data_IF_104214887063
#
_entry.id   IF_104214887063
#
_cell.length_a   1.000
_cell.length_b   1.000
_cell.length_c   1.000
_cell.angle_alpha   90.00
_cell.angle_beta   90.00
_cell.angle_gamma   90.00
#
_symmetry.space_group_name_H-M   'P 1'
#
loop_
_entity.id
_entity.type
_entity.pdbx_description
1 polymer ?
#
# COMPACT_ATOMS: atom_id res chain seq x y z
N UNK A 1 19.26 7.29 -12.52
CA UNK A 1 19.70 5.85 -12.01
C UNK A 1 18.48 5.57 -11.18
N UNK A 2 17.45 4.61 -11.42
CA UNK A 2 16.31 4.20 -10.68
C UNK A 2 17.07 3.23 -9.11
N UNK A 3 17.25 3.92 -7.96
CA UNK A 3 17.52 3.15 -7.01
C UNK A 3 16.29 1.91 -6.77
N UNK A 4 16.54 1.00 -7.37
CA UNK A 4 15.80 -0.39 -7.37
C UNK A 4 16.06 -1.07 -5.78
N UNK A 5 16.64 -0.87 -5.08
CA UNK A 5 16.87 -1.59 -3.83
C UNK A 5 15.74 -0.60 -2.94
N UNK A 6 15.82 0.78 -2.67
CA UNK A 6 14.44 1.15 -2.17
C UNK A 6 13.49 0.56 -2.21
N UNK A 7 13.12 0.76 -3.66
CA UNK A 7 11.90 -0.18 -4.08
C UNK A 7 11.49 -1.11 -3.42
N UNK A 8 12.92 -2.26 -3.61
CA UNK A 8 12.23 -3.49 -3.01
C UNK A 8 12.37 -3.88 -1.56
N UNK A 9 13.23 -2.76 -0.59
CA UNK A 9 13.39 -2.98 0.67
C UNK A 9 12.32 -3.16 1.66
N UNK A 10 12.74 -3.83 2.54
CA UNK A 10 11.76 -3.75 3.51
C UNK A 10 11.62 -2.77 4.89
N UNK A 11 11.35 -1.47 4.26
CA UNK A 11 10.51 -0.71 5.17
C UNK A 11 9.67 -0.70 5.94
N UNK A 12 10.19 -0.31 7.51
CA UNK A 12 9.71 -0.46 8.60
C UNK A 12 8.99 0.59 9.04
N UNK A 13 7.66 0.54 9.02
CA UNK A 13 6.68 2.13 9.18
C UNK A 13 6.81 2.02 10.48
N UNK A 14 6.34 0.79 11.20
CA UNK A 14 6.33 0.57 12.45
C UNK A 14 7.05 1.02 13.30
N UNK A 15 8.37 1.02 13.02
CA UNK A 15 9.71 0.84 13.77
C UNK A 15 9.79 2.59 13.55
N UNK A 16 9.88 3.36 12.51
CA UNK A 16 9.75 4.73 12.30
C UNK A 16 8.52 5.29 13.17
N UNK A 17 7.55 4.95 12.89
CA UNK A 17 6.62 5.84 14.10
C UNK A 17 6.78 5.26 15.80
N UNK A 18 7.15 4.27 16.41
CA UNK A 18 7.65 4.11 17.48
C UNK A 18 9.27 5.01 17.60
N UNK A 19 10.16 5.44 16.65
CA UNK A 19 11.22 6.12 17.37
C UNK A 19 10.26 7.51 17.33
N UNK A 20 9.65 8.11 16.69
CA UNK A 20 8.67 9.50 16.82
C UNK A 20 7.84 9.34 18.36
N UNK A 21 7.36 7.99 18.33
CA UNK A 21 6.55 8.42 19.66
C UNK A 21 7.19 8.51 21.20
N UNK A 22 8.13 7.90 20.95
CA UNK A 22 9.56 7.81 22.02
C UNK A 22 9.97 9.23 22.31
N UNK A 23 10.20 10.01 21.49
CA UNK A 23 10.70 11.35 21.67
C UNK A 23 9.71 12.25 22.35
N UNK A 24 8.21 11.88 22.44
CA UNK A 24 7.32 12.56 23.16
C UNK A 24 7.65 12.70 24.84
N UNK A 25 8.30 13.63 25.32
CA UNK A 25 8.23 14.06 27.33
C UNK A 25 7.80 13.46 28.09
N UNK A 26 7.88 13.02 29.14
CA UNK A 26 7.12 13.01 30.32
C UNK A 26 5.96 14.10 30.07
N UNK A 27 4.93 14.01 30.59
CA UNK A 27 4.10 15.49 30.86
C UNK A 27 3.96 15.97 29.59
N UNK A 28 3.81 15.64 28.58
CA UNK A 28 3.92 16.17 27.62
C UNK A 28 2.81 15.21 26.27
N UNK A 29 1.87 15.26 25.56
CA UNK A 29 1.26 14.80 24.57
C UNK A 29 1.47 15.10 23.10
N UNK A 30 1.43 14.56 22.10
CA UNK A 30 1.55 14.79 20.66
C UNK A 30 -0.05 13.68 19.70
N UNK A 31 -0.43 14.11 18.28
CA UNK A 31 -1.15 13.86 18.00
C UNK A 31 -0.85 12.75 16.91
N UNK A 32 -1.53 12.02 16.61
CA UNK A 32 -1.74 10.74 15.15
C UNK A 32 -1.10 11.93 13.93
N UNK A 33 -1.92 12.88 13.83
CA UNK A 33 -1.44 13.82 12.52
C UNK A 33 0.43 14.23 12.79
N UNK A 34 0.36 15.23 13.95
CA UNK A 34 2.03 15.12 14.01
C UNK A 34 2.91 14.36 14.15
N UNK A 35 2.84 13.14 14.24
CA UNK A 35 3.60 12.10 14.05
C UNK A 35 3.50 11.88 12.33
N UNK A 36 2.39 11.51 11.69
CA UNK A 36 2.44 11.29 10.34
C UNK A 36 2.79 12.49 9.67
N UNK A 37 2.72 13.77 9.96
CA UNK A 37 3.84 14.83 9.61
C UNK A 37 4.94 14.88 9.83
N UNK A 38 5.84 14.16 10.45
CA UNK A 38 7.30 13.98 11.31
C UNK A 38 7.73 12.84 10.48
N UNK A 39 7.06 11.55 9.64
CA UNK A 39 6.70 10.26 9.04
C UNK A 39 6.95 11.13 7.33
N UNK A 40 6.53 12.38 6.83
CA UNK A 40 6.25 13.14 5.94
C UNK A 40 4.76 13.26 5.29
N UNK A 41 3.71 12.96 5.26
CA UNK A 41 2.20 12.78 4.85
C UNK A 41 1.25 12.57 5.70
N UNK A 42 0.92 13.94 6.52
CA UNK A 42 -0.19 13.95 7.16
C UNK A 42 -1.66 12.79 7.07
N UNK A 43 -1.84 12.74 5.32
CA UNK A 43 -2.94 11.28 5.27
C UNK A 43 -2.19 10.06 5.90
N UNK A 44 -1.56 9.84 6.60
CA UNK A 44 -1.46 8.50 7.56
C UNK A 44 -1.72 8.99 8.50
N UNK A 45 -2.41 9.57 9.12
CA UNK A 45 -2.62 10.06 10.21
C UNK A 45 -3.13 8.54 11.19
N UNK A 46 -4.23 8.08 10.43
CA UNK A 46 -5.58 7.10 10.68
C UNK A 46 -4.27 5.69 10.80
N UNK A 47 -3.60 5.80 9.87
CA UNK A 47 -2.58 4.31 9.88
C UNK A 47 -1.61 4.87 11.21
N UNK A 48 -1.11 5.91 11.52
CA UNK A 48 -0.19 5.80 12.90
C UNK A 48 -1.54 5.19 14.07
N UNK A 49 -2.09 5.34 14.54
CA UNK A 49 -3.39 5.43 15.07
C UNK A 49 -3.23 3.92 15.18
N UNK A 50 -3.39 3.35 14.25
CA UNK A 50 -3.57 1.79 13.87
C UNK A 50 -2.05 1.32 14.53
N UNK A 51 -0.74 1.45 13.91
CA UNK A 51 0.65 1.18 14.39
C UNK A 51 0.45 1.26 16.03
N UNK A 52 -0.29 2.67 16.58
CA UNK A 52 -0.23 2.85 18.02
C UNK A 52 -1.06 1.45 18.50
N UNK A 53 -2.11 1.63 18.26
CA UNK A 53 -3.05 -0.20 18.89
C UNK A 53 -2.44 -0.89 18.17
N UNK A 54 -1.50 -1.14 17.61
CA UNK A 54 -1.08 -2.45 17.14
C UNK A 54 -0.65 -3.44 18.24
N UNK A 55 -0.67 -4.74 18.38
CA UNK A 55 -0.71 -5.78 19.58
C UNK A 55 0.56 -6.17 18.77
N UNK A 56 1.43 -6.06 18.90
CA UNK A 56 2.75 -5.96 18.23
C UNK A 56 4.11 -5.89 19.36
N UNK A 57 5.40 -6.76 19.53
CA UNK A 57 6.49 -6.85 19.98
C UNK A 57 6.87 -5.39 19.72
N UNK A 58 7.53 -4.63 20.77
CA UNK A 58 8.06 -3.37 20.50
C UNK A 58 9.44 -3.27 21.03
N UNK A 59 10.42 -2.83 20.09
CA UNK A 59 11.91 -2.78 20.27
C UNK A 59 12.24 -2.10 21.47
N UNK A 60 11.86 -1.13 22.09
CA UNK A 60 11.82 -0.59 23.05
C UNK A 60 10.50 -0.31 23.72
N UNK A 61 11.02 0.48 25.00
CA UNK A 61 9.25 0.98 25.79
C UNK A 61 8.89 2.50 24.73
N UNK A 62 7.40 2.29 24.08
CA UNK A 62 6.44 3.29 23.15
C UNK A 62 5.87 3.52 24.23
N UNK A 63 6.17 5.08 24.46
CA UNK A 63 4.98 5.88 25.28
C UNK A 63 3.82 6.05 24.30
N UNK A 64 3.12 4.83 23.50
CA UNK A 64 1.90 4.78 22.92
C UNK A 64 0.85 6.21 23.35
N UNK A 65 0.44 5.94 24.92
CA UNK A 65 -0.18 6.56 25.54
C UNK A 65 -0.56 8.06 25.23
N UNK A 66 0.97 8.57 25.37
CA UNK A 66 1.03 9.88 25.22
C UNK A 66 0.49 10.22 23.66
N UNK A 67 0.13 9.63 22.35
CA UNK A 67 -0.11 10.04 21.62
C UNK A 67 -1.84 10.09 21.49
N UNK A 68 -2.30 11.06 21.24
CA UNK A 68 -3.88 11.30 20.78
C UNK A 68 -4.80 11.94 19.78
N UNK A 69 -5.94 11.93 19.33
CA UNK A 69 -6.26 12.74 18.44
C UNK A 69 -6.23 14.19 19.12
N UNK A 70 -6.11 14.90 17.72
CA UNK A 70 -6.35 16.19 17.18
C UNK A 70 -6.93 17.28 18.08
N UNK A 71 -8.30 16.91 18.30
CA UNK A 71 -8.84 17.81 19.02
C UNK A 71 -8.79 17.22 20.57
N UNK A 72 -7.89 16.73 21.25
CA UNK A 72 -7.21 16.43 22.59
C UNK A 72 -8.17 15.64 23.51
N UNK A 73 -8.91 14.86 22.64
CA UNK A 73 -9.37 13.45 22.94
C UNK A 73 -7.78 12.38 23.58
N UNK A 74 -8.04 12.24 24.16
CA UNK A 74 -7.23 11.06 24.57
C UNK A 74 -7.36 9.76 23.69
N UNK A 75 -8.71 9.01 23.55
CA UNK A 75 -8.89 8.28 22.48
C UNK A 75 -8.24 6.59 23.14
N UNK A 76 -8.58 6.00 22.16
CA UNK A 76 -8.69 4.57 22.23
C UNK A 76 -7.29 3.50 22.52
N UNK A 77 -7.40 3.37 23.53
CA UNK A 77 -6.02 2.50 23.39
C UNK A 77 -5.93 0.99 23.46
N UNK A 78 -6.24 0.19 22.67
CA UNK A 78 -5.71 -1.22 23.07
C UNK A 78 -5.42 -2.35 23.94
N UNK A 79 -6.35 -2.98 24.35
CA UNK A 79 -6.51 -3.79 26.14
C UNK A 79 -7.45 -3.98 26.83
N UNK A 80 -8.10 -5.10 27.04
CA UNK A 80 -9.03 -5.55 27.63
C UNK A 80 -10.04 -4.18 27.97
N UNK A 81 -10.94 -4.10 27.23
CA UNK A 81 -12.28 -2.80 27.61
C UNK A 81 -12.07 -1.78 28.56
N UNK A 82 -10.86 -1.30 29.30
CA UNK A 82 -10.71 -0.08 29.89
C UNK A 82 -9.60 0.50 29.48
N UNK A 83 -8.72 0.75 28.05
CA UNK A 83 -7.85 0.69 27.74
C UNK A 83 -7.87 2.40 27.83
N UNK A 84 -8.97 3.21 27.75
CA UNK A 84 -9.27 4.50 27.68
C UNK A 84 -8.95 4.89 29.11
N UNK A 85 -9.11 4.21 30.05
CA UNK A 85 -8.65 4.69 31.47
C UNK A 85 -7.83 4.58 32.14
N UNK A 86 -7.32 3.42 31.44
CA UNK A 86 -5.46 3.50 31.51
C UNK A 86 -4.48 4.11 31.19
N UNK A 87 -4.94 4.85 29.94
CA UNK A 87 -4.09 6.10 29.05
C UNK A 87 -4.44 7.20 29.55
N UNK A 88 -5.67 7.51 30.55
CA UNK A 88 -6.20 8.88 31.23
C UNK A 88 -5.44 8.90 32.27
N UNK A 89 -5.13 7.53 32.86
CA UNK A 89 -4.37 6.98 34.57
C UNK A 89 -2.85 7.53 34.17
N UNK A 90 -2.41 7.10 33.34
CA UNK A 90 -1.00 7.11 33.38
C UNK A 90 -0.17 8.81 32.39
N UNK A 91 -1.23 9.30 31.96
CA UNK A 91 -1.05 10.84 31.17
C UNK A 91 -1.42 11.60 32.77
N UNK A 92 -2.27 11.04 33.66
CA UNK A 92 -2.33 12.00 34.74
C UNK A 92 -1.10 12.21 35.71
N UNK A 93 -0.62 10.51 35.69
CA UNK A 93 0.53 10.28 36.44
C UNK A 93 1.65 11.06 35.61
N UNK A 94 2.06 11.28 34.55
CA UNK A 94 2.75 12.16 33.95
C UNK A 94 2.37 13.60 34.07
N UNK A 95 1.44 14.07 35.18
CA UNK A 95 1.34 15.46 34.98
C UNK A 95 0.68 16.16 33.84
N UNK A 96 -0.52 15.50 33.15
CA UNK A 96 -1.31 16.22 32.51
C UNK A 96 -2.22 16.42 32.67
N UNK A 97 -2.98 17.55 32.40
CA UNK A 97 -4.32 18.02 32.89
C UNK A 97 -5.34 17.02 31.84
N UNK A 98 -6.37 16.25 32.54
CA UNK A 98 -7.11 15.84 31.79
C UNK A 98 -8.55 15.69 32.41
N UNK A 99 -9.67 16.83 31.63
CA UNK A 99 -10.66 16.54 32.20
C UNK A 99 -12.00 15.63 31.06
N UNK A 100 -12.82 14.84 31.81
CA UNK A 100 -13.10 13.83 31.21
C UNK A 100 -12.07 12.93 30.26
N UNK A 101 -12.68 13.07 29.18
CA UNK A 101 -11.87 12.10 27.85
C UNK A 101 -10.28 12.88 27.21
N UNK A 102 -10.42 14.04 27.54
CA UNK A 102 -9.74 15.45 26.93
C UNK A 102 -8.66 15.89 27.68
N UNK A 103 -7.27 16.37 27.26
CA UNK A 103 -6.54 17.07 27.67
C UNK A 103 -6.70 18.59 27.39
N UNK A 104 -7.12 19.33 28.47
CA UNK A 104 -7.33 20.68 29.43
C UNK A 104 -6.99 21.90 28.60
N UNK A 105 -5.47 21.80 28.26
CA UNK A 105 -4.41 22.18 28.24
C UNK A 105 -3.38 21.93 27.07
N UNK A 106 -4.45 21.64 26.03
CA UNK A 106 -3.37 20.97 24.86
C UNK A 106 -2.60 21.82 24.07
N UNK A 107 -2.87 23.16 23.88
CA UNK A 107 -2.23 23.98 23.66
C UNK A 107 -0.41 23.92 24.39
N UNK A 108 -0.35 24.01 25.75
CA UNK A 108 0.67 24.15 26.50
C UNK A 108 1.23 22.74 26.78
N UNK A 109 0.66 21.24 26.36
CA UNK A 109 1.41 20.00 26.49
C UNK A 109 1.68 19.78 25.18
N UNK A 110 1.18 20.14 24.05
CA UNK A 110 1.25 19.70 22.89
C UNK A 110 2.81 19.75 22.30
N UNK A 111 3.44 18.38 22.18
CA UNK A 111 5.00 18.32 21.55
C UNK A 111 4.65 17.92 19.66
N UNK A 112 5.32 18.90 19.02
CA UNK A 112 5.42 18.43 17.60
C UNK A 112 7.02 18.59 17.15
N UNK A 113 7.76 18.69 17.91
CA UNK A 113 9.09 19.13 17.53
C UNK A 113 10.16 17.61 17.24
N UNK A 114 9.68 16.89 16.41
CA UNK A 114 9.72 15.60 15.86
C UNK A 114 11.42 15.28 15.00
N UNK A 115 12.14 14.80 15.46
CA UNK A 115 13.48 14.14 14.63
C UNK A 115 13.32 13.40 13.98
N UNK A 116 13.53 12.67 12.39
CA UNK A 116 13.81 11.52 12.63
C UNK A 116 13.78 10.93 10.77
N UNK A 117 13.64 9.87 10.09
CA UNK A 117 13.69 9.84 8.64
C UNK A 117 12.15 9.97 8.30
N UNK A 118 11.83 10.86 7.47
CA UNK A 118 10.80 11.30 6.87
C UNK A 118 9.90 10.26 5.98
N UNK A 119 10.50 9.15 6.26
CA UNK A 119 10.08 7.67 5.32
C UNK A 119 8.58 7.88 4.39
N UNK A 120 7.63 8.48 4.52
CA UNK A 120 6.73 8.41 3.70
C UNK A 120 7.29 10.15 2.65
N UNK A 121 7.81 10.83 3.03
CA UNK A 121 8.47 11.64 1.96
C UNK A 121 9.14 11.09 1.19
N UNK A 122 10.49 10.41 1.46
CA UNK A 122 11.27 9.46 0.52
C UNK A 122 10.27 8.63 -0.66
N UNK A 123 9.01 7.88 0.28
CA UNK A 123 8.65 7.13 -0.68
C UNK A 123 7.71 7.80 -1.39
N UNK A 124 7.05 9.11 -1.45
CA UNK A 124 6.55 9.81 -1.94
C UNK A 124 7.48 10.41 -3.52
N UNK A 125 8.85 10.92 -3.32
CA UNK A 125 9.89 10.74 -4.02
C UNK A 125 9.84 9.91 -4.76
N UNK A 126 10.38 8.79 -4.30
CA UNK A 126 10.03 7.30 -5.45
C UNK A 126 9.37 6.92 -5.71
N UNK A 127 8.38 7.16 -5.32
CA UNK A 127 6.94 7.39 -6.63
C UNK A 127 6.91 8.19 -7.76
N UNK A 128 7.80 9.84 -7.68
CA UNK A 128 7.75 10.31 -8.72
C UNK A 128 8.93 10.04 -9.62
N UNK A 129 10.15 9.38 -9.41
CA UNK A 129 10.89 8.53 -10.01
C UNK A 129 10.45 7.16 -10.69
N UNK A 130 9.42 6.78 -9.85
CA UNK A 130 8.79 5.15 -10.98
C UNK A 130 7.93 6.25 -12.10
N UNK A 131 7.17 6.99 -11.91
CA UNK A 131 6.33 7.73 -12.74
C UNK A 131 6.84 8.50 -13.93
N UNK A 132 8.04 8.79 -13.80
CA UNK A 132 8.82 9.39 -14.85
C UNK A 132 9.63 8.46 -15.48
N UNK A 133 9.45 7.42 -14.57
CA UNK A 133 10.36 6.21 -15.67
C UNK A 133 9.23 5.31 -16.33
N UNK A 134 8.26 5.69 -16.12
CA UNK A 134 6.73 4.60 -16.73
C UNK A 134 7.00 4.84 -18.35
N UNK A 135 7.17 4.10 -18.89
CA UNK A 135 6.98 3.68 -20.50
C UNK A 135 5.08 3.56 -20.84
N UNK A 136 4.63 4.63 -21.84
CA UNK A 136 3.56 4.00 -22.08
C UNK A 136 3.51 3.35 -23.27
N UNK A 137 4.24 3.51 -24.29
CA UNK A 137 4.53 2.91 -25.18
C UNK A 137 4.81 1.22 -25.05
N UNK A 138 4.39 0.50 -26.39
CA UNK A 138 4.66 -0.93 -26.46
C UNK A 138 3.44 -1.38 -26.70
N UNK A 139 3.21 -2.75 -27.40
CA UNK A 139 1.91 -3.59 -27.61
C UNK A 139 1.70 -4.87 -26.91
N UNK A 140 0.82 -4.40 -25.94
CA UNK A 140 0.38 -5.30 -24.75
C UNK A 140 0.02 -6.64 -25.90
N UNK A 141 -0.77 -6.76 -27.20
CA UNK A 141 -1.15 -7.88 -27.79
C UNK A 141 -0.17 -8.96 -28.45
N UNK A 142 1.31 -8.29 -28.24
CA UNK A 142 2.42 -9.38 -28.55
C UNK A 142 2.56 -10.18 -27.73
N UNK A 143 2.43 -10.13 -26.30
CA UNK A 143 2.42 -11.04 -25.07
C UNK A 143 1.90 -12.05 -25.44
N UNK A 144 2.46 -13.77 -25.89
CA UNK A 144 1.70 -14.63 -25.57
C UNK A 144 1.07 -14.89 -24.20
N UNK A 145 2.07 -14.89 -23.53
CA UNK A 145 1.99 -15.47 -21.76
C UNK A 145 1.99 -13.58 -21.29
N UNK A 146 0.52 -14.29 -20.10
CA UNK A 146 0.22 -13.10 -19.35
C UNK A 146 0.39 -13.93 -17.55
N UNK A 147 1.17 -13.03 -16.75
CA UNK A 147 0.75 -13.47 -14.94
C UNK A 147 0.07 -12.57 -14.33
N UNK A 148 -0.57 -13.12 -13.86
CA UNK A 148 -1.63 -12.45 -12.70
C UNK A 148 -1.21 -12.72 -11.42
N UNK A 149 -1.02 -11.55 -10.77
CA UNK A 149 -0.37 -11.76 -9.11
C UNK A 149 -1.35 -10.59 -8.02
N UNK A 150 -1.99 -11.29 -7.29
CA UNK A 150 -2.89 -10.87 -5.88
C UNK A 150 -1.88 -11.76 -4.47
N UNK A 151 -2.53 -10.84 -3.58
CA UNK A 151 -1.70 -10.91 -2.56
C UNK A 151 -3.24 -11.00 -1.59
N UNK A 152 -2.88 -12.45 -0.43
CA UNK A 152 -3.82 -12.20 0.87
C UNK A 152 -3.13 -12.16 1.93
N UNK A 153 -3.42 -11.02 3.00
CA UNK A 153 -2.88 -11.32 4.25
C UNK A 153 -3.61 -12.06 5.43
N UNK A 154 -3.02 -12.32 6.57
CA UNK A 154 -3.58 -12.38 8.31
C UNK A 154 -2.31 -11.26 8.92
N UNK A 155 -2.91 -10.92 9.29
CA UNK A 155 -1.78 -10.02 10.31
C UNK A 155 -1.24 -9.49 9.14
N UNK A 156 -0.01 -9.72 9.69
CA UNK A 156 2.11 -8.84 9.05
C UNK A 156 2.14 -9.56 8.32
N UNK A 157 1.50 -10.89 7.74
CA UNK A 157 1.81 -12.35 6.79
C UNK A 157 1.17 -11.83 5.65
N UNK A 158 1.85 -11.95 4.77
CA UNK A 158 1.83 -11.59 3.16
C UNK A 158 1.83 -12.95 2.74
N UNK A 159 1.01 -13.44 1.70
CA UNK A 159 0.41 -14.74 0.91
C UNK A 159 -0.13 -14.61 -0.72
N UNK A 160 1.17 -14.37 -1.41
CA UNK A 160 1.29 -14.06 -2.63
C UNK A 160 1.15 -15.07 -3.63
N UNK A 161 0.30 -14.82 -4.62
CA UNK A 161 0.22 -15.66 -5.68
C UNK A 161 0.23 -15.23 -7.02
N UNK A 162 1.21 -16.11 -7.59
CA UNK A 162 1.27 -15.37 -9.63
C UNK A 162 0.27 -16.75 -10.13
N UNK A 163 -0.07 -16.79 -11.04
CA UNK A 163 -1.36 -17.46 -11.97
C UNK A 163 -0.63 -17.31 -13.60
N UNK A 164 0.20 -17.25 -14.19
CA UNK A 164 0.40 -17.40 -15.65
C UNK A 164 -0.15 -18.50 -16.51
N UNK A 165 -0.58 -17.56 -17.64
CA UNK A 165 -1.67 -18.33 -18.56
C UNK A 165 -0.97 -17.88 -20.20
N UNK A 166 -1.34 -18.74 -21.21
CA UNK A 166 -1.45 -18.40 -22.76
C UNK A 166 -2.45 -17.36 -22.79
N UNK A 167 -2.86 -16.91 -24.06
CA UNK A 167 -3.67 -15.81 -25.03
C UNK A 167 -5.20 -16.93 -24.55
N UNK A 168 -5.33 -18.46 -24.44
CA UNK A 168 -6.38 -19.48 -24.81
C UNK A 168 -6.69 -19.83 -23.10
N UNK A 169 -5.98 -19.33 -22.06
CA UNK A 169 -5.99 -19.16 -20.62
C UNK A 169 -5.85 -20.45 -20.12
N UNK A 170 -4.61 -21.39 -20.84
CA UNK A 170 -4.21 -22.64 -20.60
C UNK A 170 -2.95 -22.14 -19.66
N UNK A 171 -3.01 -23.05 -18.40
CA UNK A 171 -2.26 -22.27 -16.99
C UNK A 171 -0.87 -22.96 -17.62
N UNK A 172 0.25 -21.80 -17.50
CA UNK A 172 1.42 -22.31 -18.28
C UNK A 172 2.16 -22.52 -16.62
N UNK A 173 2.18 -21.72 -15.43
CA UNK A 173 2.46 -21.61 -14.41
C UNK A 173 1.77 -21.31 -13.01
N UNK A 174 1.77 -21.89 -11.48
CA UNK A 174 1.10 -20.60 -11.12
C UNK A 174 2.40 -21.14 -10.07
N UNK A 175 2.52 -19.87 -8.96
CA UNK A 175 3.83 -19.63 -7.75
C UNK A 175 3.35 -19.00 -6.53
N UNK A 176 3.37 -19.37 -5.43
CA UNK A 176 3.08 -18.70 -4.36
C UNK A 176 4.83 -18.53 -3.30
N UNK A 177 4.24 -17.37 -2.66
CA UNK A 177 5.53 -16.96 -1.52
C UNK A 177 4.50 -16.25 -0.38
N UNK A 178 5.52 -16.86 0.71
CA UNK A 178 4.82 -16.30 2.26
C UNK A 178 5.77 -15.67 2.46
N UNK A 179 5.78 -14.12 2.92
CA UNK A 179 6.50 -13.25 3.38
C UNK A 179 5.75 -12.47 4.64
N UNK A 180 6.30 -12.09 5.54
CA UNK A 180 5.88 -11.00 6.59
C UNK A 180 6.10 -9.61 5.96
N UNK A 181 5.40 -8.34 6.28
CA UNK A 181 5.32 -7.37 6.10
C UNK A 181 5.45 -6.52 7.07
N UNK A 182 6.52 -5.79 6.78
CA UNK A 182 6.84 -4.80 8.24
C UNK A 182 6.02 -2.97 7.94
N UNK A 183 5.02 -3.03 6.92
CA UNK A 183 4.57 -1.78 6.08
C UNK A 183 2.75 -2.52 6.53
N UNK A 184 2.41 -1.38 7.13
CA UNK A 184 0.90 -1.30 7.09
C UNK A 184 0.25 -1.00 5.75
N UNK A 185 -0.86 -1.11 5.99
CA UNK A 185 -2.07 -0.59 4.66
C UNK A 185 -1.79 1.37 5.24
N UNK A 186 -0.78 1.73 4.44
CA UNK A 186 -1.48 3.19 3.91
C UNK A 186 -1.66 3.40 2.54
N UNK A 187 -2.70 4.20 2.36
CA UNK A 187 -3.39 4.73 1.09
C UNK A 187 -2.41 5.34 0.40
N UNK A 188 -2.44 5.32 -0.79
CA UNK A 188 -0.68 5.64 -1.85
C UNK A 188 0.20 5.49 -1.57
N UNK A 189 0.48 4.12 -0.89
CA UNK A 189 1.76 3.77 -0.68
C UNK A 189 1.53 2.33 -0.44
N UNK A 190 0.32 1.43 -1.00
CA UNK A 190 0.34 0.20 -1.10
C UNK A 190 1.66 -0.54 -1.94
N UNK A 191 2.21 -0.19 -3.40
CA UNK A 191 3.43 -0.93 -3.79
C UNK A 191 4.46 -1.39 -2.78
N UNK A 192 4.97 -0.52 -1.73
CA UNK A 192 5.80 -0.32 -0.80
C UNK A 192 5.66 -1.43 0.26
N UNK A 193 4.53 -2.05 -0.24
CA UNK A 193 3.85 -3.24 1.36
C UNK A 193 4.02 -4.58 0.25
N UNK A 194 3.60 -4.48 -1.03
CA UNK A 194 3.53 -5.24 -1.72
C UNK A 194 4.67 -5.83 -2.69
N UNK A 195 5.68 -4.99 -2.85
CA UNK A 195 7.01 -5.38 -3.80
C UNK A 195 7.26 -6.96 -3.25
N UNK A 196 7.50 -6.47 -2.25
CA UNK A 196 8.31 -7.99 -1.80
C UNK A 196 7.52 -9.36 -2.03
N UNK A 197 6.31 -9.59 -1.41
CA UNK A 197 5.43 -10.79 -2.09
C UNK A 197 5.24 -10.89 -3.59
N UNK A 198 5.11 -9.55 -4.14
CA UNK A 198 5.23 -9.52 -5.22
C UNK A 198 5.97 -10.59 -6.62
N UNK A 199 7.40 -9.81 -6.34
CA UNK A 199 8.88 -10.07 -6.44
C UNK A 199 8.80 -11.70 -5.94
N UNK A 200 8.74 -12.06 -4.95
CA UNK A 200 9.15 -13.35 -4.48
C UNK A 200 8.34 -14.75 -5.01
N UNK A 201 6.85 -13.92 -5.50
CA UNK A 201 6.02 -15.00 -5.83
C UNK A 201 6.12 -14.84 -7.60
N UNK A 202 6.76 -13.42 -7.95
CA UNK A 202 7.39 -13.91 -9.74
C UNK A 202 8.32 -14.65 -9.50
N UNK A 203 9.68 -14.72 -8.91
CA UNK A 203 10.46 -15.26 -8.73
C UNK A 203 11.25 -14.27 -10.04
N UNK A 204 12.26 -14.52 -10.71
CA UNK A 204 12.75 -14.25 -12.00
C UNK A 204 11.88 -13.74 -12.92
N UNK A 205 11.95 -11.76 -12.91
CA UNK A 205 11.51 -11.34 -14.24
C UNK A 205 11.28 -11.80 -15.38
N UNK A 206 10.48 -12.05 -16.20
CA UNK A 206 10.60 -12.28 -17.39
C UNK A 206 9.86 -11.16 -18.84
N UNK A 207 10.81 -10.69 -19.68
CA UNK A 207 10.40 -10.06 -20.56
C UNK A 207 9.40 -9.89 -21.37
N UNK A 208 9.18 -11.74 -21.62
CA UNK A 208 8.32 -11.78 -22.97
C UNK A 208 6.62 -12.15 -22.03
N UNK A 209 6.32 -11.57 -20.81
CA UNK A 209 5.52 -11.56 -20.26
C UNK A 209 4.80 -10.51 -19.87
N UNK A 210 3.49 -10.18 -20.38
CA UNK A 210 2.15 -8.94 -19.47
C UNK A 210 2.34 -9.31 -18.24
N UNK A 211 2.87 -8.63 -17.30
CA UNK A 211 2.13 -8.50 -15.84
C UNK A 211 0.91 -7.91 -15.32
N UNK A 212 -0.07 -8.76 -14.90
CA UNK A 212 -1.78 -7.99 -14.55
C UNK A 212 -1.56 -8.00 -12.95
N UNK A 213 -1.62 -6.69 -12.50
CA UNK A 213 -1.39 -7.14 -10.78
C UNK A 213 -2.50 -6.17 -10.15
N UNK A 214 -2.99 -6.62 -9.23
CA UNK A 214 -4.21 -6.09 -8.33
C UNK A 214 -4.18 -5.20 -7.75
N UNK A 215 -4.15 -3.64 -8.62
CA UNK A 215 -4.19 -2.39 -8.38
C UNK A 215 -4.24 -1.89 -9.40
N UNK A 216 -3.78 -0.42 -8.91
CA UNK A 216 -3.76 0.52 -10.04
C UNK A 216 -2.32 0.88 -10.81
N UNK A 217 -1.99 1.02 -11.87
CA UNK A 217 -0.89 1.76 -12.73
C UNK A 217 -0.85 3.04 -12.56
N UNK A 218 -0.99 3.65 -13.96
CA UNK A 218 -0.87 5.45 -13.66
C UNK A 218 -1.82 6.24 -12.73
N UNK A 219 -3.20 5.45 -13.18
CA UNK A 219 -4.61 5.80 -12.48
C UNK A 219 -4.15 6.32 -10.77
N UNK A 220 -3.86 6.66 -10.41
CA UNK A 220 -2.91 7.07 -8.90
C UNK A 220 -2.86 8.71 -9.09
N UNK A 221 -3.05 9.78 -7.70
CA UNK A 221 -2.96 10.89 -7.67
C UNK A 221 -0.97 11.20 -8.17
N UNK A 222 0.09 10.10 -7.57
CA UNK A 222 1.74 10.63 -8.14
C UNK A 222 1.72 9.67 -9.56
N UNK A 223 0.93 9.50 -10.33
CA UNK A 223 1.24 8.29 -11.12
C UNK A 223 1.70 7.05 -11.21
N UNK A 224 1.77 6.80 -10.22
CA UNK A 224 2.64 5.62 -10.01
C UNK A 224 2.08 4.60 -9.23
N UNK A 225 1.32 4.48 -9.44
CA UNK A 225 0.61 2.70 -8.76
C UNK A 225 1.54 1.04 -8.17
N UNK A 226 0.66 0.52 -7.57
CA UNK A 226 1.98 -0.70 -7.62
C UNK A 226 1.91 -1.28 -8.52
N UNK A 227 1.14 -1.09 -10.13
CA UNK A 227 1.76 -1.62 -11.51
C UNK A 227 2.66 -1.19 -11.98
N UNK A 228 2.96 0.23 -11.82
CA UNK A 228 4.04 1.00 -12.73
C UNK A 228 5.57 0.51 -11.50
N UNK A 229 5.49 0.76 -9.92
CA UNK A 229 6.55 0.35 -9.36
C UNK A 229 6.58 -0.89 -9.83
N UNK A 230 6.20 -2.14 -9.62
CA UNK A 230 6.30 -3.65 -10.41
C UNK A 230 7.34 -3.68 -11.60
N UNK A 231 6.89 -3.16 -12.74
CA UNK A 231 6.97 -2.97 -14.37
C UNK A 231 8.12 -2.47 -14.02
N UNK A 232 8.29 -1.14 -13.38
CA UNK A 232 9.56 -0.24 -13.49
C UNK A 232 10.50 -0.27 -13.10
N UNK A 233 10.68 -1.16 -11.30
CA UNK A 233 11.59 -1.89 -10.88
C UNK A 233 12.06 -3.16 -11.33
N UNK A 234 11.22 -3.93 -11.89
CA UNK A 234 11.56 -5.27 -12.56
C UNK A 234 11.79 -5.28 -14.02
N UNK A 235 11.75 -4.03 -14.32
CA UNK A 235 11.48 -3.88 -16.27
C UNK A 235 10.92 -5.06 -16.71
N UNK A 236 9.80 -4.86 -16.73
CA UNK A 236 8.53 -5.43 -17.35
C UNK A 236 7.81 -5.31 -18.09
N UNK A 237 6.62 -5.59 -18.60
CA UNK A 237 5.27 -4.92 -19.28
C UNK A 237 4.36 -5.04 -18.12
N UNK A 238 3.93 -4.50 -17.76
CA UNK A 238 3.16 -4.23 -16.27
C UNK A 238 1.45 -3.78 -16.65
N UNK A 239 0.32 -4.20 -16.31
CA UNK A 239 -0.60 -3.55 -16.35
C UNK A 239 -1.35 -3.81 -14.98
N UNK A 240 -2.06 -2.26 -14.68
CA UNK A 240 -2.87 -2.37 -12.87
C UNK A 240 -4.40 -2.81 -13.34
N UNK A 241 -5.00 -3.61 -13.06
CA UNK A 241 -6.12 -4.27 -12.89
C UNK A 241 -6.81 -4.03 -11.78
N UNK A 242 -7.91 -2.99 -11.48
CA UNK A 242 -8.12 -2.70 -10.17
C UNK A 242 -9.58 -3.29 -10.22
N UNK A 243 -10.13 -3.24 -9.15
CA UNK A 243 -12.24 -3.30 -8.88
C UNK A 243 -12.61 -2.16 -8.86
N UNK A 244 -12.00 -1.30 -8.57
CA UNK A 244 -12.24 0.08 -7.95
C UNK A 244 -11.61 1.41 -8.42
N UNK A 245 -12.52 2.57 -8.41
CA UNK A 245 -12.27 3.76 -8.67
C UNK A 245 -11.34 4.09 -7.49
N UNK A 246 -10.47 5.10 -7.40
CA UNK A 246 -9.70 5.42 -6.12
C UNK A 246 -9.86 6.87 -6.70
N UNK A 247 -9.18 7.40 -7.83
CA UNK A 247 -9.35 8.89 -7.69
C UNK A 247 -9.34 9.12 -9.24
N UNK A 248 -9.70 10.23 -10.13
CA UNK A 248 -10.21 10.92 -11.04
C UNK A 248 -11.55 10.76 -11.54
N UNK A 249 -11.75 11.10 -12.22
CA UNK A 249 -13.92 11.48 -12.72
C UNK A 249 -13.78 10.39 -14.03
N UNK A 250 -15.01 9.70 -14.27
CA UNK A 250 -15.09 8.90 -15.17
C UNK A 250 -15.89 10.20 -16.42
N UNK A 251 -15.65 9.49 -17.44
CA UNK A 251 -16.04 10.35 -18.64
C UNK A 251 -16.31 9.42 -19.69
N UNK A 252 -17.31 8.67 -20.07
CA UNK A 252 -17.84 7.25 -20.64
C UNK A 252 -17.26 6.28 -19.53
N UNK A 253 -16.18 5.45 -20.98
CA UNK A 253 -15.32 4.29 -19.72
C UNK A 253 -13.91 4.73 -19.31
N UNK A 254 -13.24 5.83 -19.71
CA UNK A 254 -12.39 6.78 -19.83
C UNK A 254 -12.17 7.28 -18.24
N UNK A 255 -10.92 6.91 -17.23
CA UNK A 255 -10.77 7.64 -16.28
C UNK A 255 -9.90 8.69 -16.39
N UNK A 256 -10.75 9.81 -16.01
CA UNK A 256 -9.25 11.34 -16.10
C UNK A 256 -9.21 11.97 -15.23
N UNK A 257 -7.75 11.78 -15.18
CA UNK A 257 -7.23 12.24 -13.78
C UNK A 257 -5.65 13.80 -14.17
N UNK A 258 -6.35 14.45 -14.13
CA UNK A 258 -5.25 15.78 -14.32
C UNK A 258 -5.68 15.99 -16.25
N UNK A 259 -6.70 16.03 -16.53
CA UNK A 259 -6.68 16.30 -17.61
C UNK A 259 -6.33 15.00 -18.92
N UNK A 260 -6.34 14.14 -18.46
CA UNK A 260 -5.63 12.48 -19.38
C UNK A 260 -6.40 12.15 -18.99
N UNK A 261 -6.12 10.89 -20.10
CA UNK A 261 -6.61 8.87 -19.42
C UNK A 261 -5.69 8.74 -18.87
N UNK A 262 -6.26 8.29 -17.70
CA UNK A 262 -4.93 7.88 -17.03
C UNK A 262 -5.48 6.58 -16.58
N UNK A 263 -6.50 5.86 -16.92
CA UNK A 263 -7.22 4.22 -16.96
C UNK A 263 -8.33 3.87 -17.70
N UNK A 264 -9.28 3.19 -18.21
CA UNK A 264 -10.54 2.88 -18.74
C UNK A 264 -11.20 1.70 -17.92
N UNK A 265 -12.44 1.49 -17.94
CA UNK A 265 -13.52 0.57 -17.63
C UNK A 265 -13.18 -0.34 -18.79
N UNK A 266 -12.70 -1.65 -18.56
CA UNK A 266 -12.81 -3.12 -19.27
C UNK A 266 -13.54 -3.78 -19.31
N UNK A 267 -14.44 -4.74 -19.88
CA UNK A 267 -15.27 -5.87 -19.69
C UNK A 267 -14.51 -7.11 -20.29
N UNK A 268 -14.19 -8.18 -19.57
CA UNK A 268 -13.45 -9.39 -19.83
C UNK A 268 -14.60 -10.43 -20.33
N UNK A 269 -14.96 -11.57 -21.27
CA UNK A 269 -15.14 -12.26 -21.57
C UNK A 269 -16.33 -12.54 -20.75
N UNK A 270 -16.00 -12.83 -19.24
CA UNK A 270 -16.53 -13.87 -18.64
C UNK A 270 -17.13 -12.76 -17.95
N UNK A 271 -17.27 -11.31 -18.14
CA UNK A 271 -18.35 -10.35 -17.57
C UNK A 271 -17.69 -9.55 -16.62
N UNK A 272 -16.86 -9.83 -16.05
CA UNK A 272 -16.12 -9.05 -15.23
C UNK A 272 -15.79 -7.72 -15.44
N UNK A 273 -15.76 -6.75 -14.47
CA UNK A 273 -15.42 -5.13 -15.04
C UNK A 273 -14.24 -4.61 -14.03
N UNK A 274 -13.03 -4.23 -14.90
CA UNK A 274 -11.99 -4.00 -14.38
C UNK A 274 -11.83 -2.23 -14.56
N UNK A 275 -10.79 -1.40 -13.95
CA UNK A 275 -10.07 -0.21 -14.36
C UNK A 275 -8.96 -1.27 -14.59
N UNK A 276 -8.64 -0.52 -15.98
CA UNK A 276 -7.42 -0.64 -16.79
C UNK A 276 -6.65 0.59 -16.61
N UNK A 277 -4.94 0.01 -16.51
CA UNK A 277 -4.63 1.67 -16.19
C UNK A 277 -2.97 0.82 -16.92
N UNK A 278 -2.14 2.04 -17.38
CA UNK A 278 -0.48 1.64 -17.65
C UNK A 278 -0.10 1.31 -16.27
N UNK A 279 0.87 0.09 -15.99
CA UNK A 279 1.83 0.63 -15.37
C UNK A 279 2.88 0.67 -15.99
N UNK A 280 3.31 -0.02 -17.34
CA UNK A 280 5.01 -0.26 -18.02
C UNK A 280 4.79 -1.06 -19.09
N UNK A 281 5.75 -0.55 -20.03
CA UNK A 281 5.80 -1.04 -21.30
C UNK A 281 4.65 -1.32 -21.99
N UNK A 282 3.43 -0.85 -21.82
CA UNK A 282 2.26 -1.21 -22.72
C UNK A 282 1.48 0.09 -22.85
N UNK A 283 0.87 0.45 -24.08
CA UNK A 283 -0.39 1.47 -24.25
C UNK A 283 -1.48 0.93 -23.53
N UNK A 284 -2.36 1.78 -23.02
CA UNK A 284 -3.37 1.69 -22.46
C UNK A 284 -4.78 1.00 -23.52
N UNK A 285 -4.73 1.67 -24.66
CA UNK A 285 -5.31 0.50 -25.76
C UNK A 285 -4.98 -0.80 -26.30
N UNK A 286 -3.83 -0.70 -26.76
CA UNK A 286 -3.15 -1.94 -26.49
C UNK A 286 -3.39 -3.15 -24.87
N UNK A 287 -3.11 -2.71 -23.76
CA UNK A 287 -3.95 -2.87 -22.35
C UNK A 287 -5.18 -3.54 -22.79
N UNK A 288 -6.27 -2.67 -23.24
CA UNK A 288 -7.33 -2.73 -22.46
C UNK A 288 -8.00 -3.85 -24.46
N UNK A 289 -7.46 -4.14 -24.95
CA UNK A 289 -7.41 -4.90 -26.32
C UNK A 289 -6.99 -6.30 -25.55
N UNK A 290 -5.51 -6.01 -24.65
CA UNK A 290 -5.35 -7.49 -23.93
C UNK A 290 -6.39 -8.24 -23.30
N UNK A 291 -7.09 -7.40 -22.72
CA UNK A 291 -7.68 -7.48 -21.13
C UNK A 291 -9.15 -8.01 -22.27
N UNK A 292 -9.83 -7.10 -22.66
CA UNK A 292 -11.06 -7.93 -23.69
C UNK A 292 -11.26 -8.94 -24.15
N UNK A 293 -9.53 -9.77 -24.91
CA UNK A 293 -9.70 -10.89 -25.46
C UNK A 293 -9.82 -11.64 -24.83
N UNK A 294 -9.34 -11.61 -23.49
CA UNK A 294 -9.15 -12.88 -22.06
C UNK A 294 -10.40 -13.96 -22.51
N UNK A 295 -9.83 -15.00 -23.00
CA UNK A 295 -10.98 -16.18 -22.47
C UNK A 295 -11.04 -16.73 -21.32
N UNK A 296 -9.82 -16.36 -20.51
CA UNK A 296 -9.94 -16.83 -18.76
C UNK A 296 -9.64 -15.96 -18.64
N UNK A 297 -9.76 -15.40 -17.23
CA UNK A 297 -9.18 -13.93 -16.59
C UNK A 297 -8.25 -14.96 -15.39
N UNK A 298 -6.66 -14.37 -15.61
CA UNK A 298 -6.04 -15.04 -14.72
C UNK A 298 -5.86 -14.43 -12.84
N UNK A 299 -6.92 -13.09 -13.44
CA UNK A 299 -6.99 -12.17 -11.81
C UNK A 299 -7.40 -13.08 -10.82
N UNK A 300 -9.07 -13.81 -11.44
CA UNK A 300 -9.44 -15.06 -10.64
C UNK A 300 -8.69 -15.69 -9.49
N UNK A 301 -7.93 -16.70 -10.79
CA UNK A 301 -6.89 -17.51 -10.50
C UNK A 301 -6.02 -17.21 -9.47
N UNK A 302 -5.09 -16.19 -9.85
CA UNK A 302 -4.41 -15.49 -9.09
C UNK A 302 -4.96 -15.48 -7.14
N UNK A 303 -6.33 -14.82 -7.05
CA UNK A 303 -7.19 -14.32 -6.30
C UNK A 303 -7.65 -15.60 -5.15
N UNK A 304 -7.90 -16.72 -5.70
CA UNK A 304 -8.16 -17.83 -5.35
C UNK A 304 -6.59 -18.87 -4.78
N UNK A 305 -5.98 -18.81 -5.83
CA UNK A 305 -4.71 -19.39 -5.26
C UNK A 305 -4.49 -18.81 -4.02
N UNK A 306 -4.30 -17.43 -4.26
CA UNK A 306 -3.39 -16.63 -2.53
C UNK A 306 -4.55 -16.71 -1.68
N UNK A 307 -5.76 -16.84 -1.57
CA UNK A 307 -6.79 -17.01 -0.25
C UNK A 307 -6.60 -18.25 0.02
N UNK A 308 -6.46 -19.79 -1.31
CA UNK A 308 -6.46 -20.83 -0.32
C UNK A 308 -5.10 -21.12 -0.03
N UNK A 309 -3.98 -20.73 -0.42
CA UNK A 309 -2.54 -20.62 0.30
C UNK A 309 -2.68 -20.08 1.87
N UNK A 310 -3.53 -18.60 1.75
CA UNK A 310 -3.42 -18.57 3.24
C UNK A 310 -4.12 -19.31 4.41
N UNK A 311 -5.31 -20.12 3.48
CA UNK A 311 -5.94 -20.92 4.47
C UNK A 311 -5.45 -22.30 4.82
N UNK A 312 -4.54 -22.74 3.78
CA UNK A 312 -3.47 -23.97 3.80
C UNK A 312 -2.38 -23.79 4.84
N UNK A 313 -1.86 -22.86 5.62
CA UNK A 313 -0.62 -22.30 5.70
C UNK A 313 -0.86 -22.20 7.00
N UNK A 314 -2.60 -22.72 7.21
CA UNK A 314 -2.43 -22.74 8.92
C UNK A 314 -1.62 -24.70 9.12
#
# INVERSE_FOLDING_TARGET
>A
MIDREFHLQDHDLYLEAFKLAAQIPQGKVSTYGAIARALGDVSASRTVGQIMSADRERPFKVPCHRVIYSDGRTGWYTGMGHGADRKREMLRSEGVDILEDRVNNLEDTIFTDFSGDPLLTRMAEAQREVASSVSQEGDAMKFERLAALDVSYRGDEAFAAMVAVDRKGKVLEERTARCTVNFPYVPGYLGFREMRPYSAAMGEPRKDTLYLIDGHGRARPRRAGVACQFGVVHGVAAAGVAKTILTGAMKGDSLILDGEEAGRLVRTCDGRTYFASVGHLASLDSLCRALTSLSVDPMISAHRLATRFRRSGT
#
